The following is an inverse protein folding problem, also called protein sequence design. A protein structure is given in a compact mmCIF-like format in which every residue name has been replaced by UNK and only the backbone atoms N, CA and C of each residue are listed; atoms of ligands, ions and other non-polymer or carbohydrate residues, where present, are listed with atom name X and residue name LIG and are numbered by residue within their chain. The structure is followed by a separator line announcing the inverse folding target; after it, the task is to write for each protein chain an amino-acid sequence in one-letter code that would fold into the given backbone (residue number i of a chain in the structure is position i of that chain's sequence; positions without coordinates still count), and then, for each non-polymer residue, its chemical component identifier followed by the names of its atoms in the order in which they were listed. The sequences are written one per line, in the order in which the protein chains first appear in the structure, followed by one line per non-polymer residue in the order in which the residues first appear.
data_IF_564657027143
#
_entry.id   IF_564657027143
#
_cell.length_a   1.000
_cell.length_b   1.000
_cell.length_c   1.000
_cell.angle_alpha   90.00
_cell.angle_beta   90.00
_cell.angle_gamma   90.00
#
_symmetry.space_group_name_H-M   'P 1'
#
loop_
_entity.id
_entity.type
_entity.pdbx_description
1 polymer ?
#
# COMPACT_ATOMS: atom_id res chain seq x y z
N UNK A 1 9.46 -31.27 -2.85
CA UNK A 1 10.34 -30.75 -1.82
C UNK A 1 10.97 -29.37 -2.40
N UNK A 2 10.30 -28.43 -1.76
CA UNK A 2 11.17 -27.08 -1.91
C UNK A 2 12.42 -27.02 -1.70
N UNK A 3 12.98 -25.86 -1.88
CA UNK A 3 14.78 -26.30 -1.55
C UNK A 3 14.71 -25.67 0.01
N UNK A 4 15.59 -26.06 0.98
CA UNK A 4 16.02 -25.56 2.31
C UNK A 4 16.46 -24.11 2.32
N UNK A 5 15.78 -23.40 1.61
CA UNK A 5 17.20 -22.10 1.52
C UNK A 5 16.30 -21.13 1.41
N UNK A 6 16.71 -20.03 1.70
CA UNK A 6 15.67 -18.76 2.15
C UNK A 6 16.97 -17.87 0.64
N UNK A 7 15.81 -17.60 0.05
CA UNK A 7 16.44 -16.74 -1.37
C UNK A 7 15.99 -15.17 -1.62
N UNK A 8 16.80 -14.05 -1.39
CA UNK A 8 17.11 -12.78 -2.12
C UNK A 8 17.26 -13.08 -3.33
N UNK A 9 16.17 -12.08 -4.16
CA UNK A 9 16.38 -11.80 -5.28
C UNK A 9 16.31 -10.59 -5.36
N UNK A 10 17.70 -9.58 -6.06
CA UNK A 10 17.59 -8.02 -6.35
C UNK A 10 17.20 -7.79 -7.68
N UNK A 11 16.07 -6.97 -8.23
CA UNK A 11 16.14 -5.89 -9.34
C UNK A 11 16.51 -4.72 -9.56
N UNK A 12 16.72 -4.39 -10.66
CA UNK A 12 17.56 -2.89 -10.15
C UNK A 12 16.44 -2.09 -12.00
N UNK A 13 16.64 -0.73 -11.44
CA UNK A 13 16.79 -0.38 -12.54
C UNK A 13 16.48 -0.15 -13.95
N UNK A 14 15.79 0.24 -14.80
CA UNK A 14 16.29 0.26 -16.22
C UNK A 14 16.90 1.50 -16.26
N UNK A 15 17.58 2.31 -16.98
CA UNK A 15 18.11 3.64 -17.61
C UNK A 15 16.71 4.57 -17.74
N UNK A 16 15.54 4.27 -17.88
CA UNK A 16 14.06 4.78 -18.41
C UNK A 16 13.74 5.40 -16.81
N UNK A 17 13.31 4.01 -16.13
CA UNK A 17 12.75 4.15 -14.95
C UNK A 17 13.68 4.82 -14.18
N UNK A 18 15.08 5.08 -13.72
CA UNK A 18 16.08 5.89 -13.57
C UNK A 18 16.15 7.16 -13.52
N UNK A 19 16.08 7.76 -15.11
CA UNK A 19 15.85 8.76 -15.46
C UNK A 19 14.26 9.71 -14.75
N UNK A 20 13.29 8.73 -14.91
CA UNK A 20 12.17 8.81 -14.54
C UNK A 20 12.60 9.68 -12.75
N UNK A 21 12.72 8.58 -11.43
CA UNK A 21 12.79 8.89 -10.35
C UNK A 21 13.97 10.03 -10.40
N UNK A 22 14.91 10.10 -10.67
CA UNK A 22 15.82 11.04 -11.17
C UNK A 22 15.53 12.63 -10.96
N UNK A 23 14.63 12.95 -12.30
CA UNK A 23 13.58 13.66 -12.70
C UNK A 23 13.07 14.15 -11.49
N UNK A 24 12.43 13.39 -11.01
CA UNK A 24 11.01 13.56 -10.11
C UNK A 24 11.63 13.73 -9.00
N UNK A 25 13.60 13.35 -8.26
CA UNK A 25 13.56 14.02 -7.63
C UNK A 25 13.89 15.05 -7.27
N UNK A 26 14.86 15.35 -8.65
CA UNK A 26 14.87 16.88 -9.01
C UNK A 26 13.79 18.02 -9.11
N UNK A 27 12.67 17.77 -9.35
CA UNK A 27 11.88 18.69 -9.85
C UNK A 27 11.23 18.76 -8.19
N UNK A 28 10.73 17.63 -7.29
CA UNK A 28 10.91 17.73 -5.85
C UNK A 28 11.98 18.64 -4.92
N UNK A 29 12.92 19.05 -5.51
CA UNK A 29 13.92 19.42 -4.75
C UNK A 29 14.20 18.83 -3.64
N UNK A 30 14.44 17.06 -3.78
CA UNK A 30 15.09 16.08 -2.77
C UNK A 30 15.97 16.33 -2.24
N UNK A 31 16.81 17.53 -1.23
CA UNK A 31 17.90 17.73 -1.24
C UNK A 31 18.75 17.05 -0.32
N UNK A 32 18.03 16.04 0.50
CA UNK A 32 18.88 14.60 1.37
C UNK A 32 19.11 13.67 0.37
N UNK A 33 18.04 13.23 -0.76
CA UNK A 33 18.47 11.90 -1.58
C UNK A 33 19.36 12.17 -2.38
N UNK A 34 19.32 13.91 -2.77
CA UNK A 34 20.05 14.15 -3.88
C UNK A 34 21.73 14.70 -3.33
N UNK A 35 21.70 15.07 -2.51
CA UNK A 35 23.35 15.15 -1.26
C UNK A 35 23.79 14.04 -1.02
N UNK A 36 23.04 13.08 -0.17
CA UNK A 36 23.48 11.84 -0.03
C UNK A 36 24.02 10.96 -1.07
N UNK A 37 23.14 10.65 -2.33
CA UNK A 37 23.74 10.08 -3.63
C UNK A 37 24.75 10.80 -4.06
N UNK A 38 25.15 11.99 -3.93
CA UNK A 38 26.60 12.51 -4.52
C UNK A 38 27.68 12.55 -3.63
N UNK A 39 27.57 12.18 -2.17
CA UNK A 39 28.40 11.83 -0.83
C UNK A 39 28.69 10.54 -1.68
N UNK A 40 28.19 9.81 -2.11
CA UNK A 40 28.44 8.09 -2.29
C UNK A 40 28.97 8.11 -3.53
N UNK A 41 29.29 8.83 -4.59
CA UNK A 41 29.76 9.09 -5.91
C UNK A 41 28.69 8.35 -7.42
N UNK A 42 27.74 8.87 -6.53
CA UNK A 42 26.71 7.42 -7.45
C UNK A 42 26.70 7.44 -8.74
N UNK A 43 26.83 8.99 -9.48
CA UNK A 43 27.30 8.44 -11.20
C UNK A 43 28.15 7.62 -11.08
N UNK A 44 29.32 7.29 -10.51
CA UNK A 44 30.65 6.58 -10.89
C UNK A 44 29.93 5.36 -11.12
N UNK A 45 28.82 4.89 -9.96
CA UNK A 45 28.35 3.49 -9.63
C UNK A 45 27.48 3.25 -10.84
N UNK A 46 26.81 4.13 -11.37
CA UNK A 46 25.82 4.00 -12.27
C UNK A 46 25.62 2.84 -13.06
N UNK A 47 26.97 3.02 -14.28
CA UNK A 47 26.86 2.19 -15.08
C UNK A 47 26.97 0.60 -14.78
N UNK A 48 27.31 0.38 -13.06
CA UNK A 48 27.85 -0.77 -12.68
C UNK A 48 26.21 -1.28 -12.40
N UNK A 49 25.10 -0.59 -12.22
CA UNK A 49 24.07 -1.08 -11.90
C UNK A 49 22.87 -0.79 -12.25
N UNK A 50 22.31 -0.22 -13.62
CA UNK A 50 21.41 0.11 -14.46
C UNK A 50 21.58 -0.86 -15.11
N UNK A 51 20.18 -1.08 -15.37
CA UNK A 51 19.22 -2.23 -16.55
C UNK A 51 20.46 -3.71 -16.43
N UNK A 52 20.82 -3.80 -15.09
CA UNK A 52 21.87 -5.17 -14.73
C UNK A 52 20.92 -6.48 -14.83
N UNK A 53 21.06 -7.60 -14.85
CA UNK A 53 20.06 -8.58 -14.75
C UNK A 53 19.91 -8.72 -13.05
N UNK A 54 18.67 -9.65 -12.96
CA UNK A 54 18.41 -9.56 -11.75
C UNK A 54 19.59 -10.41 -10.64
N UNK A 55 20.17 -10.45 -9.58
CA UNK A 55 20.92 -11.34 -8.78
C UNK A 55 19.98 -11.77 -7.84
N UNK A 56 20.04 -13.51 -7.74
CA UNK A 56 19.94 -14.12 -6.72
C UNK A 56 21.01 -14.80 -5.62
N UNK A 57 20.74 -14.48 -4.00
CA UNK A 57 21.65 -15.39 -3.08
C UNK A 57 20.82 -15.85 -2.50
N UNK A 58 21.40 -17.10 -2.33
CA UNK A 58 20.80 -18.19 -1.15
C UNK A 58 21.82 -17.85 0.12
N UNK A 59 20.97 -17.82 1.27
CA UNK A 59 21.13 -17.85 2.49
C UNK A 59 20.64 -18.95 2.97
N UNK A 60 21.64 -19.39 4.33
CA UNK A 60 21.28 -20.62 4.50
C UNK A 60 21.09 -20.26 6.23
N UNK A 61 21.30 -18.93 6.85
CA UNK A 61 21.06 -18.45 8.22
C UNK A 61 20.43 -17.04 7.68
N UNK A 62 19.58 -16.95 9.23
CA UNK A 62 18.71 -15.49 8.90
C UNK A 62 19.49 -14.17 9.06
N UNK A 63 20.68 -14.50 9.73
CA UNK A 63 21.80 -13.69 9.99
C UNK A 63 22.00 -12.97 8.46
N UNK A 64 22.83 -14.10 7.52
CA UNK A 64 23.28 -14.21 6.02
C UNK A 64 22.32 -13.30 4.96
N UNK A 65 20.53 -13.93 5.21
CA UNK A 65 19.43 -13.02 4.52
C UNK A 65 19.57 -11.24 4.85
N UNK A 66 19.82 -11.18 6.24
CA UNK A 66 19.16 -9.80 6.94
C UNK A 66 20.78 -9.14 6.21
N UNK A 67 22.21 -9.79 6.64
CA UNK A 67 23.35 -8.98 6.34
C UNK A 67 23.27 -8.99 4.03
N UNK A 68 22.59 -9.45 3.32
CA UNK A 68 22.62 -9.38 2.53
C UNK A 68 21.19 -8.50 1.84
N UNK A 69 20.38 -8.52 2.87
CA UNK A 69 18.78 -7.12 2.50
C UNK A 69 19.69 -6.26 2.99
N UNK A 70 20.38 -5.77 3.62
CA UNK A 70 20.86 -4.48 4.15
C UNK A 70 22.00 -4.32 3.18
N UNK A 71 23.01 -5.00 2.63
CA UNK A 71 23.92 -4.51 1.60
C UNK A 71 23.40 -4.10 -0.17
N UNK A 72 21.79 -4.31 -0.05
CA UNK A 72 21.11 -3.73 -1.14
C UNK A 72 20.03 -2.30 -0.56
N UNK A 73 19.47 -2.29 0.92
CA UNK A 73 18.71 -1.36 0.82
C UNK A 73 19.17 -0.55 1.53
N UNK A 74 20.75 -0.56 2.28
CA UNK A 74 21.00 0.60 3.42
C UNK A 74 21.52 1.71 2.63
N UNK A 75 20.96 2.74 3.22
CA UNK A 75 21.17 4.27 2.94
C UNK A 75 22.87 3.99 2.95
N UNK A 76 23.51 3.53 3.52
CA UNK A 76 24.97 3.65 3.58
C UNK A 76 25.32 3.21 2.32
N UNK A 77 24.80 2.01 1.46
CA UNK A 77 25.31 1.52 -0.01
C UNK A 77 24.91 2.43 -1.03
N UNK A 78 25.98 2.97 -2.07
CA UNK A 78 25.80 3.56 -3.04
C UNK A 78 24.72 2.46 -3.87
N UNK A 79 24.74 1.60 -4.06
CA UNK A 79 23.63 0.17 -4.53
C UNK A 79 22.66 0.16 -4.39
N UNK A 80 22.16 0.71 -3.16
CA UNK A 80 20.24 1.06 -2.98
C UNK A 80 19.73 1.73 -3.88
N UNK A 81 20.36 3.34 -4.34
CA UNK A 81 19.90 3.93 -5.58
C UNK A 81 19.85 3.41 -6.49
N UNK A 82 19.77 2.35 -7.44
CA UNK A 82 19.82 1.32 -8.42
C UNK A 82 18.77 0.72 -8.09
N UNK A 83 18.78 0.20 -7.10
CA UNK A 83 17.53 -1.02 -6.49
C UNK A 83 16.05 -0.81 -6.91
N UNK A 84 15.59 -1.56 -7.52
CA UNK A 84 14.04 -1.51 -7.75
C UNK A 84 13.33 -2.46 -7.03
N UNK A 85 14.03 -3.40 -6.59
CA UNK A 85 13.09 -4.33 -5.80
C UNK A 85 14.03 -5.73 -4.92
N UNK A 86 13.71 -6.15 -3.52
CA UNK A 86 14.33 -6.77 -3.25
C UNK A 86 12.92 -7.55 -3.02
N UNK A 87 13.19 -8.70 -3.33
CA UNK A 87 12.20 -10.07 -3.20
C UNK A 87 12.72 -10.86 -2.49
N UNK A 88 11.76 -11.30 -1.66
CA UNK A 88 12.83 -12.05 0.10
C UNK A 88 11.84 -13.72 -0.05
N UNK A 89 12.16 -14.50 -0.28
CA UNK A 89 11.93 -15.92 0.08
C UNK A 89 11.80 -16.58 1.90
N UNK A 90 11.08 -16.48 2.68
CA UNK A 90 10.87 -16.90 4.11
C UNK A 90 10.75 -18.17 3.98
N UNK A 91 11.16 -19.35 4.39
CA UNK A 91 11.00 -20.32 4.45
C UNK A 91 9.94 -20.53 5.67
N UNK A 92 10.07 -19.74 6.58
CA UNK A 92 8.90 -20.05 8.08
C UNK A 92 8.15 -19.10 7.66
N UNK A 93 7.94 -18.08 6.27
CA UNK A 93 6.56 -17.67 6.05
C UNK A 93 5.69 -18.22 5.58
N UNK A 94 4.84 -19.16 6.04
CA UNK A 94 3.76 -20.58 4.98
C UNK A 94 2.66 -19.46 4.56
N UNK A 95 3.12 -18.81 3.32
CA UNK A 95 2.21 -18.29 2.33
C UNK A 95 2.17 -19.00 1.23
N UNK A 96 0.78 -19.74 1.08
CA UNK A 96 0.03 -19.97 -0.07
C UNK A 96 0.63 -19.42 -1.19
N UNK A 97 1.42 -20.24 -2.66
CA UNK A 97 1.57 -19.93 -3.84
C UNK A 97 1.04 -18.44 -4.31
N UNK A 98 1.59 -17.31 -4.69
CA UNK A 98 1.17 -16.37 -5.59
C UNK A 98 0.60 -15.51 -4.27
N UNK A 99 1.05 -15.72 -3.08
CA UNK A 99 0.52 -14.51 -2.11
C UNK A 99 1.81 -13.94 -1.89
N UNK A 100 1.82 -12.43 -2.07
CA UNK A 100 3.71 -12.08 -1.91
C UNK A 100 2.56 -10.52 -0.86
N UNK A 101 3.54 -10.65 0.14
CA UNK A 101 3.77 -9.44 1.24
C UNK A 101 4.70 -8.75 0.29
N UNK A 102 4.19 -7.38 0.07
CA UNK A 102 5.21 -5.41 -0.34
C UNK A 102 5.27 -4.65 0.94
N UNK A 103 6.39 -4.57 0.85
CA UNK A 103 6.73 -3.48 1.54
C UNK A 103 7.16 -2.09 0.38
N UNK A 104 6.08 -0.97 0.94
CA UNK A 104 5.77 -0.39 -0.44
C UNK A 104 6.61 1.65 0.12
N UNK A 105 7.40 2.35 -0.18
CA UNK A 105 8.11 3.58 0.32
C UNK A 105 6.54 4.18 0.37
N UNK A 106 6.72 5.02 1.77
CA UNK A 106 5.48 5.76 1.94
C UNK A 106 4.77 6.54 0.98
N UNK A 107 3.63 7.05 1.28
CA UNK A 107 2.68 7.85 0.05
C UNK A 107 3.00 9.19 0.11
N UNK A 108 3.67 9.82 1.06
CA UNK A 108 4.35 11.32 1.41
C UNK A 108 5.63 11.07 0.80
N UNK A 109 6.62 10.01 0.23
CA UNK A 109 7.98 10.24 -0.03
C UNK A 109 7.94 11.51 -0.87
N UNK A 110 9.11 12.42 -0.50
CA UNK A 110 9.60 13.87 -1.21
C UNK A 110 9.66 13.45 -2.34
N UNK A 111 9.94 12.22 -3.12
CA UNK A 111 10.13 11.85 -4.38
C UNK A 111 8.79 11.12 -5.07
N UNK A 112 8.17 12.13 -5.55
CA UNK A 112 7.05 11.61 -6.24
C UNK A 112 6.98 10.34 -7.02
N UNK A 113 8.05 10.25 -7.38
CA UNK A 113 8.19 9.00 -9.01
C UNK A 113 7.89 7.41 -7.20
N UNK A 114 8.27 7.61 -6.37
CA UNK A 114 8.43 6.55 -5.42
C UNK A 114 6.82 6.44 -4.71
N UNK A 115 6.22 7.88 -4.59
CA UNK A 115 4.72 7.31 -4.19
C UNK A 115 3.69 7.34 -4.81
N UNK A 116 4.23 7.36 -6.13
CA UNK A 116 3.20 6.79 -7.50
C UNK A 116 3.35 5.48 -7.45
N UNK A 117 4.74 4.65 -7.40
CA UNK A 117 5.19 2.81 -6.95
C UNK A 117 3.84 2.44 -6.09
N UNK A 118 3.65 3.43 -4.54
CA UNK A 118 3.09 2.79 -4.03
C UNK A 118 1.72 2.91 -4.16
N UNK A 119 1.07 4.04 -5.07
CA UNK A 119 -0.23 4.38 -5.48
C UNK A 119 -0.72 2.82 -6.45
N UNK A 120 0.45 2.83 -7.22
CA UNK A 120 0.27 1.57 -8.18
C UNK A 120 -0.04 0.17 -7.40
N UNK A 121 0.77 -0.21 -6.55
CA UNK A 121 0.58 -1.31 -5.44
C UNK A 121 -0.98 -1.23 -4.58
N UNK A 122 -1.32 -0.24 -4.00
CA UNK A 122 -2.85 -0.32 -3.85
C UNK A 122 -3.52 -0.54 -4.73
N UNK A 123 -3.35 0.33 -5.64
CA UNK A 123 -4.79 -0.13 -6.64
C UNK A 123 -4.54 -1.62 -7.11
N UNK A 124 -3.62 -2.26 -7.04
CA UNK A 124 -3.62 -3.64 -8.28
C UNK A 124 -3.90 -4.36 -6.39
N UNK A 125 -3.17 -4.12 -5.32
CA UNK A 125 -3.33 -4.65 -3.62
C UNK A 125 -4.88 -5.22 -3.38
N UNK A 126 -5.14 -7.15 -3.31
CA UNK A 126 -6.23 -7.48 -2.94
C UNK A 126 -6.60 -7.43 -0.85
N UNK A 127 -5.58 -7.01 -0.58
CA UNK A 127 -5.38 -6.36 0.84
C UNK A 127 -4.26 -5.26 1.41
N UNK A 128 -4.51 -4.27 1.78
CA UNK A 128 -3.76 -2.94 1.81
C UNK A 128 -3.66 -2.69 3.79
N UNK A 129 -2.37 -2.77 4.60
CA UNK A 129 -2.09 -2.17 5.71
C UNK A 129 -1.46 -1.02 5.91
N UNK A 130 -2.34 0.00 6.46
CA UNK A 130 -1.63 1.19 6.26
C UNK A 130 -1.00 1.18 7.96
N UNK A 131 -0.03 1.32 7.87
CA UNK A 131 0.55 1.71 8.89
C UNK A 131 0.81 3.21 9.67
N UNK A 132 -0.11 3.30 10.69
CA UNK A 132 -0.10 4.52 11.19
C UNK A 132 0.56 4.33 12.64
N UNK A 133 1.14 5.25 12.81
CA UNK A 133 1.52 6.03 14.47
C UNK A 133 0.04 6.36 15.18
N UNK A 134 0.29 5.85 16.52
CA UNK A 134 -0.97 5.78 17.27
C UNK A 134 -1.28 6.87 17.64
N UNK A 135 -0.25 7.70 17.94
CA UNK A 135 -0.70 9.52 18.45
C UNK A 135 -1.62 9.99 18.07
N UNK A 136 -1.81 11.29 18.40
CA UNK A 136 -3.01 12.06 17.31
C UNK A 136 -2.94 11.76 15.57
N UNK A 137 -3.98 11.73 14.98
CA UNK A 137 -4.41 11.78 13.98
C UNK A 137 -3.85 13.18 13.39
N UNK A 138 -3.01 13.69 12.54
CA UNK A 138 -2.98 15.10 12.08
C UNK A 138 -3.23 14.97 10.99
N UNK A 139 -3.84 16.45 10.33
CA UNK A 139 -4.34 16.55 8.85
C UNK A 139 -3.22 15.40 7.82
N UNK A 140 -1.69 14.98 8.32
CA UNK A 140 -1.18 14.72 7.23
C UNK A 140 -1.53 13.21 7.01
N UNK A 141 -1.54 12.60 8.35
CA UNK A 141 -2.25 11.10 8.87
C UNK A 141 -3.06 10.56 7.93
N UNK A 142 -4.45 11.89 7.88
CA UNK A 142 -5.93 11.56 7.87
C UNK A 142 -5.81 11.32 6.34
N UNK A 143 -5.25 12.76 5.31
CA UNK A 143 -4.47 13.01 4.19
C UNK A 143 -4.16 11.19 3.22
N UNK A 144 -3.13 11.58 4.08
CA UNK A 144 -2.47 9.51 3.74
C UNK A 144 -3.48 8.34 4.01
N UNK A 145 -4.43 8.41 4.86
CA UNK A 145 -5.59 7.46 5.13
C UNK A 145 -6.69 7.71 3.91
N UNK A 146 -6.96 9.13 3.89
CA UNK A 146 -8.01 9.19 2.72
C UNK A 146 -7.49 8.81 1.42
N UNK A 147 -6.20 9.09 0.76
CA UNK A 147 -5.71 8.68 -0.15
C UNK A 147 -5.32 7.60 -0.48
N UNK A 148 -5.40 6.20 0.23
CA UNK A 148 -5.26 5.23 0.52
C UNK A 148 -6.84 4.93 -0.09
N UNK A 149 -7.93 5.76 0.81
CA UNK A 149 -8.92 5.00 0.56
C UNK A 149 -9.49 5.14 -1.36
N UNK A 150 -9.38 6.59 -1.26
CA UNK A 150 -9.14 7.35 -2.69
C UNK A 150 -8.96 6.23 -3.88
N UNK A 151 -7.67 5.39 -3.75
CA UNK A 151 -6.79 4.33 -4.39
C UNK A 151 -7.54 3.46 -4.50
N UNK A 152 -8.21 2.88 -3.85
CA UNK A 152 -9.11 1.54 -3.53
C UNK A 152 -10.69 1.76 -4.05
N UNK A 153 -10.90 2.76 -4.61
CA UNK A 153 -12.41 3.26 -5.43
C UNK A 153 -13.21 2.25 -5.41
N UNK A 154 -13.57 1.00 -4.93
CA UNK A 154 -14.61 0.24 -4.52
C UNK A 154 -14.44 -1.10 -3.74
N UNK A 155 -13.70 -1.30 -2.99
CA UNK A 155 -13.66 -2.00 -2.02
C UNK A 155 -13.03 -1.74 -0.80
N UNK A 156 -13.15 -0.58 0.02
CA UNK A 156 -12.78 -0.18 0.97
C UNK A 156 -12.45 -1.46 2.20
N UNK A 157 -13.64 -2.60 2.27
CA UNK A 157 -12.96 -3.79 3.25
C UNK A 157 -11.73 -4.02 2.74
N UNK A 158 -11.23 -4.09 1.82
CA UNK A 158 -9.69 -4.51 1.74
C UNK A 158 -8.62 -3.77 2.55
N UNK A 159 -8.88 -2.43 2.86
CA UNK A 159 -7.89 -1.55 3.52
C UNK A 159 -8.26 -1.89 4.94
N UNK A 160 -6.87 -2.10 5.85
CA UNK A 160 -7.06 -2.77 7.40
C UNK A 160 -5.64 -1.25 7.81
N UNK A 161 -6.06 -0.42 8.69
CA UNK A 161 -5.31 0.64 9.56
C UNK A 161 -5.06 -0.05 10.96
N UNK A 162 -3.53 0.35 10.52
CA UNK A 162 -2.64 -0.67 11.95
C UNK A 162 -2.33 0.25 12.76
N UNK A 163 -2.46 0.71 13.41
CA UNK A 163 -2.09 1.89 14.61
C UNK A 163 -1.10 1.45 15.29
N UNK A 164 0.24 1.31 15.07
CA UNK A 164 1.59 1.08 15.55
C UNK A 164 1.81 1.56 17.27
N UNK A 165 2.61 0.91 17.34
CA UNK A 165 3.78 2.05 18.11
C UNK A 165 2.57 2.24 19.39
N UNK A 166 1.90 1.56 19.74
CA UNK A 166 0.57 1.89 20.85
C UNK A 166 1.68 2.07 22.38
N UNK A 167 2.19 0.90 22.28
CA UNK A 167 3.48 0.94 23.62
C UNK A 167 3.85 2.24 23.72
N UNK A 168 4.09 2.94 23.12
CA UNK A 168 5.05 4.91 22.96
C UNK A 168 3.73 5.42 24.08
N UNK A 169 2.34 5.59 24.51
CA UNK A 169 1.46 6.18 24.38
C UNK A 169 2.09 6.35 26.18
N UNK A 170 1.73 7.88 26.79
CA UNK A 170 1.96 7.57 28.22
C UNK A 170 1.03 6.91 29.31
N UNK A 171 -0.30 6.33 29.12
CA UNK A 171 -1.18 5.31 29.55
C UNK A 171 -1.08 4.26 28.19
N UNK A 172 -0.76 3.35 27.92
CA UNK A 172 -1.14 3.12 26.38
C UNK A 172 -2.62 2.52 26.31
N UNK A 173 -2.97 1.45 27.73
CA UNK A 173 -4.38 0.87 27.36
C UNK A 173 -4.91 2.08 27.40
N UNK A 174 -5.47 3.13 28.24
CA UNK A 174 -6.41 4.37 28.42
C UNK A 174 -6.20 5.29 27.37
N UNK A 175 -4.97 5.72 27.47
CA UNK A 175 -4.90 6.45 26.21
C UNK A 175 -5.41 5.89 24.94
N UNK A 176 -4.85 4.63 24.27
CA UNK A 176 -5.48 3.79 23.34
C UNK A 176 -6.94 3.93 23.58
N UNK A 177 -7.99 3.91 24.06
CA UNK A 177 -9.14 3.65 24.36
C UNK A 177 -9.77 4.96 23.88
N UNK A 178 -9.12 6.34 24.32
CA UNK A 178 -9.80 7.59 23.91
C UNK A 178 -9.41 7.33 22.26
N UNK A 179 -8.00 7.55 22.04
CA UNK A 179 -7.91 7.45 20.93
C UNK A 179 -8.29 7.18 19.69
N UNK A 180 -8.40 5.50 19.77
CA UNK A 180 -9.68 4.84 19.29
C UNK A 180 -11.02 5.06 18.79
N UNK A 181 -11.40 6.03 19.88
CA UNK A 181 -13.02 6.31 19.92
C UNK A 181 -12.42 7.85 18.52
N UNK A 182 -11.73 8.49 19.07
CA UNK A 182 -11.01 9.43 17.78
C UNK A 182 -11.12 8.92 16.45
N UNK A 183 -10.34 7.94 16.10
CA UNK A 183 -10.29 7.69 15.02
C UNK A 183 -11.42 6.97 14.18
N UNK A 184 -11.96 5.99 15.48
CA UNK A 184 -12.95 5.79 14.38
C UNK A 184 -14.39 6.99 13.58
N UNK A 185 -14.28 8.16 14.79
CA UNK A 185 -14.96 9.04 14.25
C UNK A 185 -14.41 9.35 12.98
N UNK A 186 -13.45 9.29 12.45
CA UNK A 186 -12.92 9.82 11.37
C UNK A 186 -12.90 8.46 10.22
N UNK A 187 -12.62 7.26 10.67
CA UNK A 187 -12.60 6.30 9.72
C UNK A 187 -14.17 5.94 9.57
N UNK A 188 -14.81 6.10 10.11
CA UNK A 188 -16.82 5.32 9.00
C UNK A 188 -17.15 6.70 8.98
N UNK A 189 -16.17 7.88 8.20
CA UNK A 189 -16.49 8.75 7.27
C UNK A 189 -16.96 8.34 5.72
N UNK A 190 -17.81 9.11 4.93
CA UNK A 190 -17.57 8.95 3.55
C UNK A 190 -16.52 8.63 2.22
N UNK A 191 -15.28 9.45 3.40
CA UNK A 191 -13.68 9.48 2.33
C UNK A 191 -13.08 7.98 3.00
N UNK A 192 -13.59 7.33 3.92
CA UNK A 192 -13.03 5.95 4.33
C UNK A 192 -13.78 4.31 4.09
N UNK A 193 -14.06 4.51 5.56
CA UNK A 193 -15.00 2.87 5.38
C UNK A 193 -16.42 3.01 5.05
N UNK A 194 -16.85 4.13 5.18
CA UNK A 194 -18.84 5.34 5.39
C UNK A 194 -19.13 3.69 6.43
N UNK A 195 -18.72 3.05 7.35
CA UNK A 195 -19.23 1.81 8.27
C UNK A 195 -18.83 2.04 9.36
N UNK A 196 -19.18 2.24 10.13
CA UNK A 196 -18.66 2.38 11.95
C UNK A 196 -18.19 0.82 11.92
N UNK A 197 -18.83 -0.27 11.64
CA UNK A 197 -19.05 -1.89 11.75
C UNK A 197 -17.51 -2.10 11.61
N UNK A 198 -17.82 -1.68 10.06
CA UNK A 198 -16.24 -2.14 8.91
C UNK A 198 -14.73 -1.26 9.58
N UNK A 199 -14.89 -0.26 9.84
CA UNK A 199 -14.16 0.65 10.65
C UNK A 199 -13.41 -0.04 11.93
N UNK A 200 -14.31 -0.30 12.38
CA UNK A 200 -14.07 -1.21 14.21
C UNK A 200 -13.42 -3.03 13.67
N UNK A 201 -13.81 -3.25 12.78
CA UNK A 201 -13.44 -4.73 12.09
C UNK A 201 -11.90 -4.39 11.72
N UNK A 202 -11.38 -3.25 10.56
CA UNK A 202 -10.35 -3.08 10.17
C UNK A 202 -9.50 -2.16 11.34
N UNK A 203 -9.52 -1.58 11.82
CA UNK A 203 -8.68 -0.88 12.77
C UNK A 203 -8.15 -2.03 13.76
N UNK A 204 -6.79 -1.80 13.83
CA UNK A 204 -6.42 -2.75 14.44
C UNK A 204 -4.84 -2.17 15.40
N UNK A 205 -5.26 -1.83 16.65
CA UNK A 205 -3.79 -1.44 17.12
C UNK A 205 -2.41 -2.79 17.81
N UNK A 206 -1.11 -2.07 17.56
CA UNK A 206 -0.08 -2.80 17.51
C UNK A 206 1.16 -2.52 18.44
N UNK A 207 1.82 -3.10 18.52
CA UNK A 207 2.79 -2.72 19.37
C UNK A 207 4.01 -3.96 19.48
N UNK A 208 4.88 -3.63 18.06
CA UNK A 208 5.44 -4.58 16.96
C UNK A 208 7.08 -4.49 18.05
N UNK A 209 7.51 -3.37 19.01
CA UNK A 209 9.09 -3.17 19.26
C UNK A 209 8.49 -4.29 20.56
N UNK A 210 7.68 -3.73 21.68
CA UNK A 210 7.14 -4.42 22.70
C UNK A 210 7.16 -6.15 22.28
N UNK A 211 6.36 -6.20 21.68
CA UNK A 211 5.58 -7.67 21.15
C UNK A 211 7.47 -8.18 20.88
N UNK A 212 8.40 -8.25 20.12
CA UNK A 212 9.96 -8.35 20.43
C UNK A 212 10.68 -8.87 21.33
N UNK A 213 10.90 -7.32 22.14
CA UNK A 213 11.32 -7.44 23.43
C UNK A 213 11.00 -8.74 24.32
N UNK A 214 9.54 -8.41 24.57
CA UNK A 214 8.93 -9.52 25.12
C UNK A 214 9.44 -11.16 24.94
N UNK A 215 9.53 -11.40 23.60
CA UNK A 215 9.97 -12.32 22.99
C UNK A 215 11.46 -12.60 23.27
N UNK A 216 12.39 -11.38 23.67
CA UNK A 216 13.77 -11.83 24.13
C UNK A 216 13.96 -11.61 25.33
N UNK A 217 13.02 -11.47 26.26
CA UNK A 217 13.16 -10.96 27.68
C UNK A 217 13.91 -12.10 28.13
N UNK A 218 13.69 -13.37 28.32
CA UNK A 218 14.85 -14.15 28.90
C UNK A 218 16.59 -13.91 28.57
N UNK A 219 16.19 -13.21 26.98
CA UNK A 219 17.82 -13.25 26.98
C UNK A 219 18.45 -11.88 27.34
N UNK A 220 17.85 -11.30 27.98
CA UNK A 220 17.89 -9.80 27.86
C UNK A 220 18.46 -9.44 29.61
N UNK A 221 19.61 -8.81 29.53
CA UNK A 221 20.24 -8.53 30.71
C UNK A 221 20.74 -6.72 30.59
N UNK A 222 20.78 -6.15 32.18
CA UNK A 222 21.03 -4.69 32.53
C UNK A 222 22.08 -4.14 31.83
N UNK A 223 22.89 -4.92 31.13
CA UNK A 223 24.14 -4.29 29.91
C UNK A 223 23.06 -4.20 28.75
N UNK A 224 22.06 -4.74 27.99
CA UNK A 224 21.54 -4.26 26.92
C UNK A 224 20.77 -3.31 27.13
N UNK A 225 21.10 -2.10 25.94
CA UNK A 225 19.48 -1.08 25.98
C UNK A 225 18.30 -1.93 25.32
N UNK A 226 17.85 -2.83 25.37
CA UNK A 226 16.92 -3.10 25.40
C UNK A 226 16.17 -3.64 26.05
N UNK A 227 17.02 -3.98 27.18
CA UNK A 227 16.67 -4.43 28.49
C UNK A 227 15.51 -2.87 29.07
N UNK A 228 16.43 -1.98 29.09
CA UNK A 228 15.92 -0.53 29.41
C UNK A 228 14.63 0.02 28.94
N UNK A 229 14.99 -0.29 27.27
CA UNK A 229 13.61 0.42 26.90
C UNK A 229 12.50 -0.38 27.07
N UNK A 230 12.43 -2.30 27.69
CA UNK A 230 11.61 -2.62 27.90
C UNK A 230 10.91 -2.40 29.37
N UNK A 231 11.63 -2.12 30.21
CA UNK A 231 11.72 -1.58 31.24
C UNK A 231 10.84 -0.18 31.36
N UNK A 232 11.17 1.05 30.42
CA UNK A 232 11.07 1.91 30.16
C UNK A 232 9.68 1.96 29.79
N UNK A 233 8.95 1.18 29.17
CA UNK A 233 7.78 0.98 28.26
C UNK A 233 6.77 0.30 29.27
N UNK A 234 7.42 -0.56 30.14
CA UNK A 234 5.96 -1.19 31.03
C UNK A 234 5.77 -0.52 32.39
N UNK A 235 6.91 0.43 32.65
CA UNK A 235 6.37 1.50 33.40
C UNK A 235 4.89 2.12 32.91
N UNK A 236 4.93 2.16 32.03
CA UNK A 236 3.93 3.39 31.55
C UNK A 236 2.75 2.44 31.85
N UNK A 237 2.61 1.03 31.90
CA UNK A 237 2.02 0.27 32.10
C UNK A 237 1.59 0.14 33.60
N UNK A 238 2.06 1.30 34.35
CA UNK A 238 2.24 0.88 36.11
C UNK A 238 2.58 -0.47 36.56
N UNK A 239 3.34 -1.80 35.83
CA UNK A 239 3.84 -2.95 35.68
C UNK A 239 5.17 -2.49 37.07
N UNK A 240 5.31 -3.75 37.55
CA UNK A 240 6.56 -3.60 38.39
C UNK A 240 7.38 -5.09 37.78
N UNK A 241 6.44 -5.80 37.76
CA UNK A 241 7.26 -7.65 37.76
C UNK A 241 6.54 -7.73 36.43
N UNK A 242 7.40 -8.04 35.23
CA UNK A 242 7.37 -8.58 34.03
C UNK A 242 6.43 -9.82 33.81
N UNK A 243 7.46 -10.89 34.70
CA UNK A 243 7.06 -12.06 34.94
C UNK A 243 5.53 -12.26 34.99
N UNK A 244 5.04 -11.62 36.36
CA UNK A 244 3.40 -11.81 36.59
C UNK A 244 2.50 -11.33 35.53
N UNK A 245 3.03 -10.12 35.10
CA UNK A 245 2.18 -9.75 33.69
C UNK A 245 2.46 -10.04 32.26
N UNK A 246 3.61 -11.06 32.01
CA UNK A 246 3.91 -10.95 31.08
C UNK A 246 3.16 -11.55 29.78
N UNK A 247 2.12 -12.44 30.28
CA UNK A 247 0.41 -12.48 29.33
C UNK A 247 -0.20 -11.42 28.75
N UNK A 248 -0.20 -10.54 30.03
CA UNK A 248 -1.33 -9.21 29.50
C UNK A 248 -0.20 -8.12 28.70
N UNK A 249 0.94 -8.21 29.24
CA UNK A 249 1.72 -7.23 27.90
C UNK A 249 1.96 -7.94 26.46
N UNK A 250 1.59 -9.11 26.50
CA UNK A 250 2.10 -9.77 25.29
C UNK A 250 0.71 -9.71 24.64
N UNK A 251 -0.36 -9.77 25.14
CA UNK A 251 -2.08 -9.93 24.86
C UNK A 251 -2.11 -8.43 24.54
N UNK A 252 -1.68 -7.54 25.02
CA UNK A 252 -1.58 -6.02 24.91
C UNK A 252 -0.92 -5.55 23.27
N UNK A 253 -0.18 -6.53 22.92
CA UNK A 253 0.44 -6.17 21.56
C UNK A 253 -0.02 -6.33 20.54
N UNK A 254 -0.86 -6.84 20.33
CA UNK A 254 -1.66 -7.22 19.64
C UNK A 254 -1.18 -8.13 18.28
N UNK A 255 -0.12 -8.69 18.12
CA UNK A 255 0.44 -8.93 17.09
C UNK A 255 0.27 -10.36 17.00
N UNK A 256 -0.05 -11.16 17.74
CA UNK A 256 -0.97 -12.38 17.40
C UNK A 256 -2.14 -12.32 17.28
N UNK A 257 -3.29 -11.43 17.47
CA UNK A 257 -4.62 -10.86 16.42
C UNK A 257 -3.98 -10.36 15.57
N UNK A 258 -3.23 -9.44 14.71
CA UNK A 258 -2.75 -8.65 13.70
C UNK A 258 -1.96 -10.01 12.77
N UNK A 259 -1.92 -11.14 13.17
CA UNK A 259 -1.29 -12.70 12.60
C UNK A 259 -2.36 -13.24 12.10
N UNK A 260 -3.32 -13.47 13.39
CA UNK A 260 -4.79 -14.48 12.98
C UNK A 260 -5.87 -13.54 12.15
N UNK A 261 -5.65 -12.12 12.16
CA UNK A 261 -6.46 -12.00 11.27
C UNK A 261 -5.72 -11.83 9.79
N UNK A 262 -4.60 -11.38 9.51
CA UNK A 262 -4.05 -11.98 8.19
C UNK A 262 -4.46 -12.78 7.34
N UNK A 263 -4.34 -14.49 8.66
CA UNK A 263 -3.84 -15.37 7.79
C UNK A 263 -5.50 -15.93 7.69
N UNK A 264 -6.38 -15.40 8.34
CA UNK A 264 -8.06 -15.63 8.04
C UNK A 264 -8.89 -15.18 7.31
N UNK A 265 -8.70 -13.98 7.25
CA UNK A 265 -9.17 -12.61 6.42
C UNK A 265 -8.73 -12.38 5.24
N UNK A 266 -7.14 -12.73 5.01
CA UNK A 266 -6.07 -12.23 3.70
C UNK A 266 -5.60 -13.17 3.54
N UNK A 267 -4.96 -14.43 4.22
CA UNK A 267 -4.54 -15.39 3.23
C UNK A 267 -5.66 -16.36 2.90
N UNK A 268 -6.19 -16.84 4.07
CA UNK A 268 -7.85 -18.19 3.67
C UNK A 268 -8.51 -17.38 2.64
N UNK A 269 -8.94 -16.47 2.73
CA UNK A 269 -10.19 -15.72 2.06
C UNK A 269 -9.34 -14.69 0.73
N UNK A 270 -8.20 -15.30 -0.03
CA UNK A 270 -7.56 -14.24 -1.00
C UNK A 270 -8.01 -14.87 -2.20
N UNK A 271 -9.31 -15.95 -2.53
CA UNK A 271 -9.91 -16.13 -3.46
C UNK A 271 -11.00 -15.23 -3.67
N UNK A 272 -11.81 -15.27 -2.29
CA UNK A 272 -12.97 -14.56 -2.53
C UNK A 272 -12.43 -12.90 -2.51
N UNK A 273 -11.55 -12.58 -1.46
CA UNK A 273 -11.15 -11.16 -2.24
C UNK A 273 -10.54 -10.89 -3.71
N UNK A 274 -10.05 -11.68 -4.22
CA UNK A 274 -9.91 -11.53 -5.54
C UNK A 274 -11.23 -11.65 -6.45
N UNK A 275 -12.01 -12.42 -5.85
CA UNK A 275 -13.23 -12.12 -7.01
C UNK A 275 -14.50 -11.16 -6.39
N UNK A 276 -13.92 -10.47 -5.38
CA UNK A 276 -14.81 -9.38 -5.03
C UNK A 276 -14.19 -7.60 -6.08
N UNK A 277 -12.85 -8.06 -6.02
CA UNK A 277 -11.97 -7.06 -6.71
C UNK A 277 -12.66 -6.97 -8.02
N UNK A 278 -12.67 -8.09 -8.48
CA UNK A 278 -12.52 -8.20 -10.21
C UNK A 278 -13.93 -8.00 -10.18
N UNK A 279 -15.30 -7.96 -9.28
CA UNK A 279 -16.67 -7.83 -9.61
C UNK A 279 -17.33 -6.20 -9.11
N UNK A 280 -16.11 -5.94 -8.14
CA UNK A 280 -16.47 -4.62 -7.76
C UNK A 280 -15.42 -3.61 -9.18
N UNK A 281 -14.57 -3.60 -9.71
CA UNK A 281 -14.18 -3.42 -11.13
C UNK A 281 -15.26 -3.65 -12.00
N UNK A 282 -15.64 -4.37 -12.54
CA UNK A 282 -16.40 -4.55 -13.38
C UNK A 282 -17.19 -4.04 -12.70
N UNK A 283 -18.23 -3.82 -11.76
CA UNK A 283 -19.76 -2.86 -11.82
C UNK A 283 -19.55 -1.47 -11.90
N UNK A 284 -18.37 -0.98 -11.49
CA UNK A 284 -17.90 0.49 -11.69
C UNK A 284 -17.57 0.82 -13.02
N UNK A 285 -17.20 -0.05 -13.81
CA UNK A 285 -17.06 0.00 -15.42
C UNK A 285 -18.21 0.48 -16.10
N UNK A 286 -19.50 -0.35 -15.70
CA UNK A 286 -20.67 -0.55 -16.15
C UNK A 286 -21.38 0.45 -15.97
N UNK A 287 -21.12 1.07 -14.63
CA UNK A 287 -22.09 2.20 -14.13
C UNK A 287 -21.24 3.67 -14.68
N UNK A 288 -19.45 3.82 -15.10
CA UNK A 288 -19.23 4.86 -15.99
C UNK A 288 -19.56 4.76 -17.12
N UNK A 289 -19.91 3.42 -18.04
CA UNK A 289 -20.23 3.44 -19.49
C UNK A 289 -21.49 3.90 -19.53
N UNK A 290 -22.58 4.16 -18.38
CA UNK A 290 -23.90 3.82 -18.32
C UNK A 290 -23.72 5.76 -18.42
N UNK A 291 -23.87 6.34 -17.11
CA UNK A 291 -23.18 7.99 -17.29
C UNK A 291 -22.83 8.28 -18.30
N UNK A 292 -21.64 8.16 -19.46
CA UNK A 292 -21.30 8.25 -20.70
C UNK A 292 -22.40 8.11 -21.90
N UNK A 293 -23.21 6.93 -21.75
CA UNK A 293 -24.36 6.73 -22.69
C UNK A 293 -25.05 7.62 -22.38
N UNK A 294 -25.27 7.83 -21.08
CA UNK A 294 -26.57 9.03 -20.63
C UNK A 294 -26.18 10.43 -21.84
N UNK A 295 -25.29 11.04 -20.77
CA UNK A 295 -24.35 12.37 -21.34
C UNK A 295 -24.32 12.49 -23.03
N UNK A 296 -23.72 11.44 -24.00
CA UNK A 296 -24.43 10.97 -25.29
C UNK A 296 -25.63 10.84 -25.83
N UNK A 297 -26.26 10.22 -24.80
CA UNK A 297 -28.14 10.72 -25.38
C UNK A 297 -28.77 11.66 -25.33
N UNK A 298 -28.62 12.55 -24.22
CA UNK A 298 -29.17 13.67 -23.93
C UNK A 298 -28.69 15.11 -24.91
N UNK A 299 -27.38 14.58 -25.60
CA UNK A 299 -26.44 15.52 -26.63
C UNK A 299 -27.21 15.72 -27.69
N UNK A 300 -27.62 14.25 -27.86
CA UNK A 300 -28.44 13.93 -29.09
C UNK A 300 -29.07 14.73 -29.53
N UNK A 301 -30.41 14.45 -28.03
CA UNK A 301 -31.80 14.75 -27.98
C UNK A 301 -31.61 16.14 -28.10
N UNK A 302 -30.84 17.11 -27.50
CA UNK A 302 -30.73 18.56 -28.03
C UNK A 302 -30.31 18.71 -29.48
N UNK A 303 -29.83 17.98 -30.07
CA UNK A 303 -29.76 18.38 -31.27
C UNK A 303 -31.21 18.12 -32.22
N UNK A 304 -31.59 16.96 -31.62
CA UNK A 304 -32.45 16.93 -32.61
C UNK A 304 -33.95 17.89 -32.36
N UNK A 305 -33.80 18.36 -31.39
CA UNK A 305 -34.79 19.61 -30.14
C UNK A 305 -34.44 20.64 -31.31
N UNK A 306 -33.26 20.84 -31.63
CA UNK A 306 -32.56 21.82 -32.43
C UNK A 306 -32.99 22.23 -33.70
N UNK A 307 -32.91 20.90 -34.50
CA UNK A 307 -33.03 21.08 -35.81
C UNK A 307 -34.14 21.23 -35.98
N UNK A 308 -35.12 21.46 -35.05
CA UNK A 308 -36.90 21.84 -35.42
C UNK A 308 -36.99 23.56 -34.91
N UNK A 309 -36.25 24.09 -34.53
CA UNK A 309 -36.35 25.97 -34.35
C UNK A 309 -36.18 26.90 -35.22
N UNK A 310 -35.75 27.54 -35.07
CA UNK A 310 -35.78 29.05 -36.44
C UNK A 310 -34.16 28.65 -36.50
N UNK A 311 -34.05 29.60 -37.51
CA UNK A 311 -32.35 30.11 -37.70
C UNK A 311 -31.60 30.80 -37.01
N UNK A 312 -32.20 31.43 -36.54
CA UNK A 312 -31.52 32.40 -35.51
C UNK A 312 -30.90 31.81 -33.90
N UNK A 313 -32.13 30.90 -33.38
CA UNK A 313 -31.94 29.86 -32.51
C UNK A 313 -31.12 28.24 -32.60
N UNK A 314 -31.29 28.13 -34.36
CA UNK A 314 -30.29 26.92 -34.20
C UNK A 314 -28.86 27.63 -34.54
N UNK A 315 -28.47 28.50 -34.90
CA UNK A 315 -26.95 29.42 -34.68
C UNK A 315 -26.59 29.42 -33.63
N UNK A 316 -27.28 29.96 -32.53
CA UNK A 316 -27.22 30.04 -31.04
C UNK A 316 -26.92 28.80 -30.78
N UNK A 317 -27.70 27.83 -31.08
CA UNK A 317 -27.71 26.00 -30.22
C UNK A 317 -26.81 25.84 -30.67
N UNK A 318 -26.11 25.95 -32.29
CA UNK A 318 -25.10 25.20 -32.70
C UNK A 318 -23.73 25.53 -32.18
N UNK A 319 -23.81 26.86 -32.01
CA UNK A 319 -22.91 27.26 -30.58
C UNK A 319 -22.49 26.69 -29.71
N UNK A 320 -23.67 26.50 -28.55
CA UNK A 320 -23.94 25.63 -27.43
C UNK A 320 -23.79 24.03 -27.85
N UNK A 321 -23.91 23.34 -29.00
CA UNK A 321 -23.48 22.43 -29.00
C UNK A 321 -22.16 21.85 -29.70
N UNK A 322 -21.88 22.77 -30.42
CA UNK A 322 -20.16 22.39 -30.87
C UNK A 322 -19.24 22.35 -29.45
N UNK A 323 -20.02 23.19 -28.24
CA UNK A 323 -18.76 23.27 -27.22
C UNK A 323 -19.49 21.77 -26.18
N UNK A 324 -20.77 21.39 -26.27
CA UNK A 324 -20.57 20.20 -25.65
C UNK A 324 -20.47 18.72 -26.61
N UNK A 325 -20.49 19.00 -27.96
CA UNK A 325 -20.12 17.95 -28.07
C UNK A 325 -18.37 17.83 -28.31
N UNK A 326 -17.15 18.69 -28.38
CA UNK A 326 -16.21 18.43 -27.64
C UNK A 326 -16.18 17.72 -26.29
N UNK A 327 -16.64 18.21 -25.09
CA UNK A 327 -16.85 18.05 -24.02
C UNK A 327 -17.40 16.29 -24.19
N UNK A 328 -18.22 16.19 -25.04
CA UNK A 328 -18.56 14.55 -25.48
C UNK A 328 -17.60 13.49 -26.15
N UNK A 329 -16.70 14.35 -27.07
CA UNK A 329 -14.90 13.91 -27.39
C UNK A 329 -14.57 13.55 -26.70
N UNK A 330 -14.40 14.49 -25.56
CA UNK A 330 -13.20 14.03 -24.42
C UNK A 330 -13.61 12.64 -23.47
N UNK A 331 -14.77 13.20 -23.24
CA UNK A 331 -15.78 11.91 -22.60
C UNK A 331 -15.62 10.44 -23.37
N UNK A 332 -15.78 10.72 -24.80
CA UNK A 332 -15.11 9.11 -25.17
C UNK A 332 -14.00 8.99 -24.84
N UNK A 333 -12.89 9.50 -24.95
CA UNK A 333 -11.24 9.72 -25.26
C UNK A 333 -11.51 8.69 -23.95
N UNK A 334 -11.73 9.39 -22.51
CA UNK A 334 -11.70 9.10 -21.26
C UNK A 334 -12.20 7.59 -21.08
N UNK A 335 -13.23 7.27 -21.83
CA UNK A 335 -13.80 6.07 -22.04
C UNK A 335 -12.84 4.83 -22.97
N UNK A 336 -12.69 5.49 -24.17
CA UNK A 336 -12.25 4.81 -24.29
C UNK A 336 -10.40 3.95 -23.76
N UNK A 337 -9.97 4.95 -23.33
CA UNK A 337 -8.52 4.72 -21.80
C UNK A 337 -9.16 3.89 -20.79
N UNK A 338 -10.56 4.11 -20.38
CA UNK A 338 -10.59 3.29 -19.61
C UNK A 338 -10.89 1.87 -19.90
N UNK A 339 -11.66 1.89 -20.96
CA UNK A 339 -11.46 0.33 -22.11
C UNK A 339 -10.01 -0.19 -21.58
N UNK A 340 -9.28 0.47 -22.53
CA UNK A 340 -8.00 -0.15 -22.63
C UNK A 340 -7.55 -0.94 -21.39
N UNK A 341 -7.50 0.21 -20.23
CA UNK A 341 -6.77 0.31 -18.70
C UNK A 341 -7.60 -1.11 -18.66
N UNK A 342 -9.20 -1.27 -18.48
CA UNK A 342 -9.70 -2.50 -17.97
C UNK A 342 -9.57 -3.75 -19.07
N UNK A 343 -9.35 -3.74 -20.26
CA UNK A 343 -8.98 -4.80 -20.59
C UNK A 343 -7.52 -5.06 -20.44
N UNK A 344 -6.71 -4.45 -20.28
CA UNK A 344 -5.04 -4.76 -20.01
C UNK A 344 -5.45 -5.61 -18.40
N UNK A 345 -6.24 -4.50 -17.37
CA UNK A 345 -5.77 -5.15 -16.42
C UNK A 345 -6.67 -6.46 -16.05
N UNK A 346 -8.21 -6.35 -16.84
CA UNK A 346 -8.86 -7.95 -16.77
C UNK A 346 -7.97 -9.32 -17.62
N UNK A 347 -7.05 -8.56 -18.75
CA UNK A 347 -6.44 -9.65 -19.28
C UNK A 347 -5.59 -10.40 -18.06
N UNK A 348 -5.08 -9.35 -17.56
CA UNK A 348 -3.35 -9.54 -16.57
C UNK A 348 -4.35 -10.50 -15.00
N UNK A 349 -5.83 -10.05 -14.80
CA UNK A 349 -6.21 -10.60 -13.73
C UNK A 349 -6.75 -11.90 -14.26
N UNK A 350 -7.27 -12.21 -15.39
CA UNK A 350 -7.23 -13.56 -16.03
C UNK A 350 -5.90 -14.60 -16.19
N UNK A 351 -5.28 -14.00 -16.70
CA UNK A 351 -4.02 -14.86 -16.73
C UNK A 351 -3.10 -15.06 -15.27
N UNK A 352 -3.05 -14.09 -14.26
CA UNK A 352 -3.12 -14.68 -13.04
C UNK A 352 -4.06 -15.83 -12.05
N UNK A 353 -5.57 -15.60 -12.81
CA UNK A 353 -5.98 -16.98 -12.43
C UNK A 353 -5.71 -17.68 -13.11
N UNK A 354 -5.57 -18.18 -14.10
CA UNK A 354 -5.36 -19.34 -15.17
C UNK A 354 -3.95 -20.18 -14.48
N UNK A 355 -2.96 -19.05 -14.03
CA UNK A 355 -1.84 -19.56 -13.09
C UNK A 355 -2.56 -20.00 -11.74
N UNK A 356 -3.55 -19.01 -11.31
CA UNK A 356 -3.41 -19.94 -9.48
C UNK A 356 -4.21 -21.36 -10.05
N UNK A 357 -5.03 -21.20 -11.03
CA UNK A 357 -5.88 -22.48 -11.39
C UNK A 357 -5.20 -23.82 -11.62
N UNK A 358 -3.77 -23.61 -12.74
CA UNK A 358 -3.17 -24.46 -13.16
C UNK A 358 -1.70 -24.91 -12.01
N UNK A 359 -2.18 -24.18 -10.72
CA UNK A 359 -1.26 -24.52 -9.75
C UNK A 359 -2.06 -25.21 -8.49
N UNK A 360 -3.15 -25.25 -8.60
CA UNK A 360 -4.39 -26.42 -8.04
C UNK A 360 -4.41 -27.23 -8.07
N UNK A 361 -4.38 -27.52 -9.76
CA UNK A 361 -4.40 -28.82 -10.09
C UNK A 361 -3.71 -29.44 -10.33
N UNK A 362 -2.41 -29.24 -9.85
CA UNK A 362 -1.12 -29.89 -9.42
C UNK A 362 -1.25 -30.86 -7.96
#
# INVERSE_FOLDING_TARGET
MFPLYTVAKVSFYSEQEWNALWKSANDAKATVFLEEYAQLNGDSEKANWLGQQEKFSECDTKKELVDEIMKWTSSKSVCHYFVKEVEVGLKEFDLPEGVVLVDTPGLDDVVEYRSNITRDYIDRANAVLVCVKSDALTGQEMATIYSVFANTRYNSGKVYIIATQVDTLNRPKENWAEQQKEWLKYLKGNGAYASLELAQKNLVPVSAYLYTLLKQYNDLNEEDDKYWDLDSIVRKFRIRDINENYKELLDFTHIELLKSKIQREIIQDYKKLLLDDITGSYELCKESIKETMEKVRKAQEEIISTSQGGIEEIKKKQEEYNAKYQEAEQDKKELDNLIKTLKTATSKRADELETAIKSLAK
#
